data_IF_256887995512
#
_entry.id   IF_256887995512
#
_cell.length_a   1.000
_cell.length_b   1.000
_cell.length_c   1.000
_cell.angle_alpha   90.00
_cell.angle_beta   90.00
_cell.angle_gamma   90.00
#
_symmetry.space_group_name_H-M   'P 1'
#
loop_
_entity.id
_entity.type
_entity.pdbx_description
1 polymer ?
#
# COMPACT_ATOMS: atom_id res chain seq x y z
N UNK A 1 -19.54 16.13 11.96
CA UNK A 1 -19.93 17.41 11.57
C UNK A 1 -18.49 18.07 12.34
N UNK A 2 -18.44 18.39 13.03
CA UNK A 2 -17.30 18.34 14.49
C UNK A 2 -15.94 17.92 13.75
N UNK A 3 -15.45 16.66 13.10
CA UNK A 3 -14.33 16.07 12.59
C UNK A 3 -14.28 16.82 11.59
N UNK A 4 -15.07 17.21 10.52
CA UNK A 4 -14.98 17.78 9.24
C UNK A 4 -14.99 19.52 9.50
N UNK A 5 -15.97 20.01 10.02
CA UNK A 5 -15.25 21.30 10.58
C UNK A 5 -13.76 21.73 10.66
N UNK A 6 -13.30 20.52 11.68
CA UNK A 6 -11.98 20.79 11.95
C UNK A 6 -11.31 20.63 10.96
N UNK A 7 -11.36 20.36 9.54
CA UNK A 7 -10.66 19.81 8.21
C UNK A 7 -11.16 21.15 7.08
N UNK A 8 -11.21 22.79 7.22
CA UNK A 8 -11.43 23.64 6.16
C UNK A 8 -11.43 23.18 4.89
N UNK A 9 -10.39 22.64 4.29
CA UNK A 9 -10.17 21.82 3.13
C UNK A 9 -11.27 20.73 2.75
N UNK A 10 -11.16 19.88 3.60
CA UNK A 10 -12.73 18.81 3.35
C UNK A 10 -13.95 19.59 3.67
N UNK A 11 -14.03 20.17 4.27
CA UNK A 11 -15.47 21.01 4.81
C UNK A 11 -15.73 21.78 3.29
N UNK A 12 -15.06 22.82 2.65
CA UNK A 12 -14.60 23.22 1.53
C UNK A 12 -15.39 22.25 0.33
N UNK A 13 -14.65 21.13 0.15
CA UNK A 13 -15.40 20.24 -0.74
C UNK A 13 -16.19 19.51 -0.70
N UNK A 14 -17.04 19.28 0.52
CA UNK A 14 -18.12 18.73 0.78
C UNK A 14 -19.80 20.38 0.61
N UNK A 15 -19.11 21.32 0.67
CA UNK A 15 -20.20 22.51 0.77
C UNK A 15 -21.15 21.86 -0.47
N UNK A 16 -22.46 22.28 0.31
CA UNK A 16 -23.57 21.72 -0.42
C UNK A 16 -23.85 20.54 -0.96
N UNK A 17 -22.91 19.02 -0.42
CA UNK A 17 -23.17 17.90 -0.48
C UNK A 17 -24.61 17.07 0.77
N UNK A 18 -24.78 16.62 0.04
CA UNK A 18 -25.80 15.43 1.19
C UNK A 18 -25.65 13.98 1.58
N UNK A 19 -25.47 13.87 2.48
CA UNK A 19 -25.37 12.06 2.91
C UNK A 19 -26.16 11.34 2.51
N UNK A 20 -26.04 10.39 1.75
CA UNK A 20 -27.13 9.13 1.01
C UNK A 20 -27.00 8.50 2.16
N UNK A 21 -26.39 8.04 3.25
CA UNK A 21 -25.80 6.82 3.45
C UNK A 21 -25.29 6.97 4.74
N UNK A 22 -25.35 6.57 6.07
CA UNK A 22 -25.01 5.96 7.54
C UNK A 22 -23.49 5.85 7.36
N UNK A 23 -22.94 6.67 8.04
CA UNK A 23 -20.72 6.27 8.20
C UNK A 23 -20.41 4.85 8.87
N UNK A 24 -19.96 4.49 7.88
CA UNK A 24 -19.71 2.54 8.13
C UNK A 24 -17.85 2.88 8.35
N UNK A 25 -17.58 2.27 9.43
CA UNK A 25 -15.87 2.30 10.03
C UNK A 25 -15.63 0.66 9.93
N UNK A 26 -14.30 0.28 9.61
CA UNK A 26 -13.57 -0.92 10.00
C UNK A 26 -12.57 -0.94 10.53
N UNK A 27 -12.09 -1.45 11.67
CA UNK A 27 -11.22 -1.52 12.47
C UNK A 27 -10.82 -2.55 13.74
N UNK A 28 -9.28 -3.35 13.65
CA UNK A 28 -8.17 -2.88 12.65
C UNK A 28 -8.15 -3.06 11.04
N UNK A 29 -8.20 -2.84 10.26
CA UNK A 29 -7.91 -3.37 8.58
C UNK A 29 -7.18 -4.37 8.52
N UNK A 30 -5.83 -3.52 9.26
CA UNK A 30 -4.16 -4.11 8.95
C UNK A 30 -4.53 -5.98 9.20
N UNK A 31 -3.54 -6.69 8.62
CA UNK A 31 -3.28 -8.39 9.28
C UNK A 31 -2.50 -8.67 8.62
N UNK A 32 -1.22 -9.12 9.38
CA UNK A 32 -0.06 -10.17 8.60
C UNK A 32 -0.49 -11.75 8.34
N UNK A 33 0.00 -12.54 7.32
CA UNK A 33 -0.43 -13.56 7.45
C UNK A 33 1.24 -13.86 6.98
N UNK A 34 1.62 -14.84 8.06
CA UNK A 34 3.46 -15.15 7.73
C UNK A 34 3.15 -16.63 6.70
N UNK A 35 2.28 -17.53 6.37
CA UNK A 35 2.42 -18.62 5.26
C UNK A 35 1.35 -18.30 4.52
N UNK A 36 1.58 -17.92 3.07
CA UNK A 36 0.13 -18.19 2.74
C UNK A 36 -0.19 -19.43 1.54
N UNK A 37 0.68 -20.14 2.16
CA UNK A 37 0.44 -21.62 1.46
C UNK A 37 0.67 -22.89 1.54
N UNK A 38 0.54 -24.03 1.83
CA UNK A 38 1.04 -25.18 2.55
C UNK A 38 0.23 -26.05 1.58
N UNK A 39 0.39 -27.37 2.24
CA UNK A 39 -0.26 -28.71 1.60
C UNK A 39 -1.64 -28.35 1.52
N UNK A 40 -2.33 -28.74 0.20
CA UNK A 40 -3.46 -28.62 -0.45
C UNK A 40 -4.53 -27.15 -0.25
N UNK A 41 -3.57 -26.16 0.22
CA UNK A 41 -4.18 -24.69 0.28
C UNK A 41 -3.40 -23.80 -0.16
N UNK A 42 -4.14 -22.71 -0.56
CA UNK A 42 -3.47 -21.70 -0.88
C UNK A 42 -4.67 -20.38 -0.89
N UNK A 43 -3.81 -19.38 0.24
CA UNK A 43 -4.51 -17.97 0.49
C UNK A 43 -4.32 -17.43 -0.80
N UNK A 44 -5.48 -16.35 -0.88
CA UNK A 44 -5.42 -14.94 -1.89
C UNK A 44 -5.65 -13.66 -1.58
N UNK A 45 -5.57 -12.65 -2.25
CA UNK A 45 -6.17 -11.31 -1.38
C UNK A 45 -5.91 -10.78 -0.08
N UNK A 46 -6.86 -10.75 0.36
CA UNK A 46 -6.89 -10.25 1.82
C UNK A 46 -6.55 -11.43 2.75
N UNK A 47 -7.02 -12.47 2.65
CA UNK A 47 -6.94 -13.88 3.34
C UNK A 47 -5.32 -13.93 3.64
N UNK A 48 -4.53 -13.74 2.27
CA UNK A 48 -3.15 -14.06 2.23
C UNK A 48 -2.36 -12.37 2.75
N UNK A 49 -3.08 -11.74 3.73
CA UNK A 49 -2.57 -10.83 4.21
C UNK A 49 -2.75 -9.17 3.65
N UNK A 50 -2.82 -7.86 4.41
CA UNK A 50 -3.63 -6.67 4.24
C UNK A 50 -2.88 -5.45 5.06
N UNK A 51 -1.82 -5.15 4.29
CA UNK A 51 -1.09 -3.97 4.45
C UNK A 51 -1.56 -2.63 5.19
N UNK A 52 -2.50 -2.38 4.03
CA UNK A 52 -2.58 -0.87 4.35
C UNK A 52 -3.87 -0.05 2.91
N UNK A 53 -5.04 0.70 3.60
CA UNK A 53 -5.72 1.03 1.92
C UNK A 53 -5.21 1.90 1.73
N UNK A 54 -4.15 2.39 2.75
CA UNK A 54 -3.65 4.02 1.63
C UNK A 54 -3.22 3.95 0.64
N UNK A 55 -2.47 2.59 0.00
CA UNK A 55 -2.13 2.65 -1.11
C UNK A 55 -3.19 2.51 -2.03
N UNK A 56 -4.43 1.92 -1.58
CA UNK A 56 -5.25 1.56 -2.84
C UNK A 56 -4.97 0.08 -3.12
N UNK A 57 -4.41 -0.47 -2.73
CA UNK A 57 -3.69 -1.92 -3.64
C UNK A 57 -4.44 -3.32 -3.43
N UNK A 58 -5.58 -3.10 -2.57
CA UNK A 58 -6.28 -4.26 -2.37
C UNK A 58 -6.96 -5.35 -3.59
N UNK A 59 -7.82 -4.56 -4.74
CA UNK A 59 -7.79 -4.94 -5.96
C UNK A 59 -6.95 -5.65 -6.23
N UNK A 60 -5.88 -4.76 -6.22
CA UNK A 60 -4.66 -5.08 -7.62
C UNK A 60 -3.90 -6.37 -6.81
N UNK A 61 -4.06 -6.39 -5.49
CA UNK A 61 -3.46 -7.28 -5.05
C UNK A 61 -4.28 -9.00 -5.01
N UNK A 62 -5.47 -8.18 -4.73
CA UNK A 62 -6.23 -10.05 -4.64
C UNK A 62 -6.56 -10.47 -6.07
N UNK A 63 -6.49 -9.99 -7.29
CA UNK A 63 -6.47 -10.23 -8.85
C UNK A 63 -5.06 -10.98 -9.56
N UNK A 64 -3.45 -9.62 -8.68
CA UNK A 64 -2.44 -10.49 -8.94
C UNK A 64 -2.21 -12.23 -8.47
N UNK A 65 -2.85 -12.05 -6.70
CA UNK A 65 -2.63 -12.77 -6.04
C UNK A 65 -3.33 -14.43 -6.55
N UNK A 66 -4.67 -14.04 -7.04
CA UNK A 66 -5.38 -14.94 -8.17
C UNK A 66 -4.35 -15.75 -8.82
N UNK A 67 -4.30 -14.81 -9.88
CA UNK A 67 -3.51 -14.96 -10.65
C UNK A 67 -2.38 -16.18 -10.63
N UNK A 68 -1.63 -15.80 -9.60
CA UNK A 68 -0.19 -16.66 -9.34
C UNK A 68 -0.44 -17.71 -8.82
N UNK A 69 -1.64 -17.73 -8.21
CA UNK A 69 -2.11 -19.50 -7.58
C UNK A 69 -3.08 -20.12 -8.54
N UNK A 70 -3.43 -19.44 -9.66
CA UNK A 70 -4.18 -20.31 -10.75
C UNK A 70 -2.65 -20.89 -11.37
N UNK A 71 -1.96 -20.01 -11.77
CA UNK A 71 -0.72 -20.24 -13.06
C UNK A 71 0.67 -21.76 -12.18
N UNK A 72 0.50 -21.31 -10.29
CA UNK A 72 1.11 -22.58 -9.99
C UNK A 72 0.05 -23.71 -9.70
N UNK A 73 -0.95 -23.58 -9.52
CA UNK A 73 -1.78 -24.69 -10.02
C UNK A 73 -1.30 -25.57 -10.98
N UNK A 74 -1.75 -24.84 -12.33
CA UNK A 74 -1.29 -24.96 -13.19
C UNK A 74 -0.36 -26.20 -13.77
N UNK A 75 0.75 -25.38 -13.49
CA UNK A 75 2.15 -25.46 -13.24
C UNK A 75 2.30 -26.81 -12.64
N UNK A 76 1.72 -27.44 -11.81
CA UNK A 76 1.99 -28.62 -10.98
C UNK A 76 2.86 -28.64 -10.01
N UNK A 77 3.25 -30.00 -9.32
CA UNK A 77 4.84 -30.18 -8.40
C UNK A 77 4.19 -29.54 -7.19
N UNK A 78 5.23 -29.10 -6.75
CA UNK A 78 5.10 -27.74 -5.65
C UNK A 78 4.40 -26.44 -5.67
N UNK A 79 3.31 -26.64 -5.27
CA UNK A 79 2.38 -25.74 -6.17
C UNK A 79 2.33 -24.58 -4.29
N UNK A 80 3.03 -25.05 -3.85
CA UNK A 80 3.17 -23.94 -2.77
C UNK A 80 4.06 -23.59 -2.29
N UNK A 81 5.18 -23.79 -2.63
CA UNK A 81 6.75 -23.33 -2.90
C UNK A 81 6.82 -21.88 -4.74
N UNK A 82 5.86 -23.05 -5.29
CA UNK A 82 5.62 -21.78 -6.54
C UNK A 82 4.82 -20.40 -6.50
N UNK A 83 3.91 -20.99 -5.87
CA UNK A 83 2.96 -19.93 -4.99
C UNK A 83 3.81 -18.71 -4.09
N UNK A 84 4.53 -18.88 -3.45
CA UNK A 84 5.33 -18.27 -2.59
C UNK A 84 6.47 -17.50 -3.40
N UNK A 85 7.28 -18.24 -4.25
CA UNK A 85 7.72 -17.03 -4.94
C UNK A 85 7.06 -16.56 -5.84
N UNK A 86 6.57 -17.08 -6.57
CA UNK A 86 5.67 -15.57 -7.15
C UNK A 86 5.03 -14.55 -6.17
N UNK A 87 4.14 -14.83 -5.23
CA UNK A 87 3.57 -14.07 -4.41
C UNK A 87 4.79 -12.92 -4.10
N UNK A 88 5.99 -13.33 -3.56
CA UNK A 88 7.64 -12.28 -2.83
C UNK A 88 7.76 -11.57 -3.81
N UNK A 89 7.96 -12.14 -5.53
CA UNK A 89 8.37 -11.13 -6.26
C UNK A 89 7.43 -10.73 -6.57
N UNK A 90 5.96 -10.34 -6.44
CA UNK A 90 4.90 -9.10 -7.02
C UNK A 90 5.12 -8.18 -5.65
N UNK A 91 5.26 -9.02 -4.55
CA UNK A 91 4.66 -7.29 -3.43
C UNK A 91 5.72 -7.53 -2.79
N UNK A 92 7.29 -7.97 -2.80
CA UNK A 92 8.15 -7.91 -1.53
C UNK A 92 8.45 -6.22 -1.90
N UNK A 93 8.50 -5.82 -2.80
CA UNK A 93 9.41 -4.05 -2.86
C UNK A 93 7.74 -3.31 -2.39
N UNK A 94 6.43 -3.59 -3.05
CA UNK A 94 5.50 -2.81 -2.26
C UNK A 94 5.40 -2.92 -0.96
N UNK A 95 5.63 -4.09 -0.57
CA UNK A 95 5.45 -4.24 0.88
C UNK A 95 5.98 -3.39 1.99
N UNK A 96 7.32 -3.31 1.41
CA UNK A 96 8.37 -2.76 2.23
C UNK A 96 8.58 -1.49 1.62
N UNK A 97 8.03 -0.29 0.67
CA UNK A 97 7.16 0.53 0.52
C UNK A 97 6.21 1.10 1.65
N UNK A 98 4.95 0.27 1.44
CA UNK A 98 4.16 0.52 2.50
C UNK A 98 4.35 0.06 4.22
N UNK A 99 5.65 -0.25 4.56
CA UNK A 99 6.35 -0.28 5.86
C UNK A 99 6.84 0.96 6.25
N UNK A 100 7.66 1.16 4.79
CA UNK A 100 8.16 3.00 5.04
C UNK A 100 7.25 3.92 5.40
N UNK A 101 6.48 4.06 4.30
CA UNK A 101 5.29 5.16 4.98
C UNK A 101 4.97 4.53 6.00
N UNK A 102 3.97 3.82 6.19
CA UNK A 102 3.56 3.59 7.96
C UNK A 102 4.82 4.24 9.29
N UNK A 103 6.30 3.45 8.90
CA UNK A 103 7.14 4.13 9.88
C UNK A 103 6.89 5.96 9.94
N UNK A 104 7.17 6.51 8.38
CA UNK A 104 7.05 8.03 8.68
C UNK A 104 5.84 8.36 9.42
N UNK A 105 4.47 7.99 8.95
CA UNK A 105 3.18 8.45 9.29
C UNK A 105 3.33 7.36 11.28
N UNK A 106 3.80 7.10 11.89
CA UNK A 106 4.29 6.89 13.27
C UNK A 106 4.67 8.00 13.42
N UNK A 107 5.82 8.69 13.14
CA UNK A 107 6.44 9.83 13.48
C UNK A 107 6.66 11.44 12.83
N UNK A 108 5.13 11.66 13.82
CA UNK A 108 4.88 13.04 12.87
C UNK A 108 6.46 14.07 12.62
N UNK A 109 6.75 14.31 13.08
CA UNK A 109 7.71 15.49 12.63
C UNK A 109 9.20 15.06 11.61
N UNK A 110 8.60 13.75 11.82
CA UNK A 110 9.12 13.18 10.47
C UNK A 110 8.54 13.23 8.85
N UNK A 111 7.35 12.96 9.75
CA UNK A 111 6.22 13.01 8.17
C UNK A 111 6.02 14.17 7.79
N UNK A 112 6.01 15.52 8.80
CA UNK A 112 5.68 16.62 8.51
C UNK A 112 7.08 17.03 7.64
N UNK A 113 8.47 17.24 8.04
CA UNK A 113 9.59 17.17 7.04
C UNK A 113 9.49 16.51 5.67
N UNK A 114 9.13 15.01 5.55
CA UNK A 114 9.45 14.62 4.39
C UNK A 114 8.15 15.10 3.55
N UNK A 115 6.92 15.82 3.97
CA UNK A 115 5.96 16.23 2.94
C UNK A 115 6.51 17.78 2.47
N UNK A 116 7.25 18.60 3.77
CA UNK A 116 7.49 19.92 3.49
C UNK A 116 8.35 19.75 1.65
N UNK A 117 9.36 18.86 2.21
CA UNK A 117 10.54 18.41 0.99
C UNK A 117 9.56 17.71 -0.25
N UNK A 118 8.93 16.69 -0.22
CA UNK A 118 8.15 16.69 -1.27
C UNK A 118 7.32 17.64 -2.21
N UNK A 119 6.74 18.70 -1.44
CA UNK A 119 6.35 20.01 -1.59
C UNK A 119 7.43 20.78 -2.10
N UNK A 120 8.58 20.95 -2.25
CA UNK A 120 9.33 21.71 -2.37
C UNK A 120 10.22 20.95 -3.68
N UNK A 121 10.00 19.92 -3.71
CA UNK A 121 10.61 18.47 -5.24
C UNK A 121 9.68 18.08 -5.94
N UNK A 122 9.26 18.61 -7.01
CA UNK A 122 8.61 17.93 -7.71
C UNK A 122 8.97 16.65 -8.57
N UNK A 123 10.32 16.11 -8.41
CA UNK A 123 11.09 15.36 -8.82
C UNK A 123 10.82 14.26 -7.59
N UNK A 124 11.04 14.35 -6.73
CA UNK A 124 10.45 13.45 -5.48
C UNK A 124 9.02 13.11 -5.18
N UNK A 125 8.14 14.08 -5.39
CA UNK A 125 6.56 13.80 -5.26
C UNK A 125 6.75 12.79 -6.56
N UNK A 126 6.81 13.15 -7.90
CA UNK A 126 6.55 12.70 -8.97
C UNK A 126 7.44 10.87 -9.12
N UNK A 127 8.13 10.47 -8.37
CA UNK A 127 8.91 9.31 -8.35
C UNK A 127 7.80 8.83 -6.77
N UNK A 128 7.62 9.34 -5.75
CA UNK A 128 6.75 8.37 -4.63
C UNK A 128 5.24 8.58 -5.32
N UNK A 129 4.61 9.08 -6.14
CA UNK A 129 3.45 9.23 -6.28
C UNK A 129 3.34 8.53 -7.49
N UNK A 130 4.45 8.21 -8.41
CA UNK A 130 4.48 6.69 -9.57
C UNK A 130 4.44 5.78 -8.98
N UNK A 131 5.76 5.68 -7.91
CA UNK A 131 5.52 4.45 -7.29
C UNK A 131 4.44 3.48 -6.32
N UNK A 132 3.84 4.52 -5.61
CA UNK A 132 2.67 4.37 -4.67
C UNK A 132 1.44 3.55 -5.79
N UNK A 133 1.37 4.71 -7.09
CA UNK A 133 0.18 4.68 -7.77
C UNK A 133 0.39 3.13 -8.94
N UNK A 134 1.72 2.48 -8.56
CA UNK A 134 1.68 1.12 -9.60
C UNK A 134 2.37 1.72 -11.24
N UNK A 135 2.54 3.19 -11.59
CA UNK A 135 3.32 3.51 -12.55
C UNK A 135 4.85 3.20 -12.64
N UNK A 136 5.08 2.94 -11.74
CA UNK A 136 7.04 3.03 -12.07
C UNK A 136 7.25 1.60 -10.43
N UNK A 137 8.15 1.06 -10.66
CA UNK A 137 8.17 -0.16 -9.89
C UNK A 137 8.66 0.60 -8.51
N UNK A 138 8.09 -0.28 -7.07
CA UNK A 138 8.53 0.26 -6.06
C UNK A 138 9.64 0.46 -5.36
N UNK A 139 10.89 -0.38 -6.45
CA UNK A 139 11.90 -0.21 -5.62
C UNK A 139 12.87 0.97 -6.05
N UNK A 140 12.15 1.74 -7.15
CA UNK A 140 12.66 2.89 -7.52
C UNK A 140 12.92 3.77 -6.44
N UNK A 141 11.39 3.92 -5.53
CA UNK A 141 11.28 5.10 -3.93
C UNK A 141 11.80 4.35 -3.27
N UNK A 142 12.79 3.22 -2.82
CA UNK A 142 13.18 2.35 -1.93
C UNK A 142 14.76 2.49 -2.34
N UNK A 143 15.01 2.97 -3.00
CA UNK A 143 16.52 3.32 -3.23
C UNK A 143 16.98 4.22 -2.74
N UNK A 144 18.05 4.28 -1.97
CA UNK A 144 19.20 5.27 -1.38
C UNK A 144 18.96 6.52 -1.77
N UNK A 145 19.15 6.68 -3.02
CA UNK A 145 19.09 7.68 -3.55
C UNK A 145 17.52 9.00 -3.65
N UNK A 146 16.45 7.66 -3.50
CA UNK A 146 15.51 8.50 -3.45
C UNK A 146 14.79 8.65 -2.20
N UNK A 147 15.32 7.85 -1.26
CA UNK A 147 15.55 8.13 0.37
C UNK A 147 16.18 9.79 0.82
N UNK A 148 17.28 9.49 0.32
CA UNK A 148 17.76 11.11 0.44
C UNK A 148 17.28 11.97 -0.17
N UNK A 149 16.49 12.19 -1.26
CA UNK A 149 16.31 13.27 -2.34
C UNK A 149 15.00 13.79 -1.64
N UNK A 150 14.28 12.72 -0.57
CA UNK A 150 13.32 13.09 0.47
C UNK A 150 13.90 13.50 1.95
N UNK A 151 14.64 13.22 2.15
CA UNK A 151 15.15 13.28 3.73
C UNK A 151 16.48 13.85 3.55
N UNK A 152 17.16 14.61 2.55
CA UNK A 152 18.22 15.52 2.83
C UNK A 152 17.38 16.98 3.30
N UNK A 153 18.84 17.92 4.55
CA UNK A 153 18.07 18.89 4.57
C UNK A 153 18.28 19.94 3.70
#
# INVERSE_FOLDING_TARGET
EAAIDALPAVAGRLAGSTRISPIRGAAPIGHRVNNAAGPGWILIGDAAGFVDPFTGEGIHRALRSARAAADALAAGGDVAATYRRARRRAFAAKTALSWLVQGFLAIPPLLEHAVERLEARPSATLLLGSALGDCRPATDALSPRALFEVLRP
#
